data_IF_884967445735
#
_entry.id   IF_884967445735
#
_cell.length_a   1.000
_cell.length_b   1.000
_cell.length_c   1.000
_cell.angle_alpha   90.00
_cell.angle_beta   90.00
_cell.angle_gamma   90.00
#
_symmetry.space_group_name_H-M   'P 1'
#
loop_
_entity.id
_entity.type
_entity.pdbx_description
1 polymer ?
#
# COMPACT_ATOMS: atom_id res chain seq x y z
N UNK A 1 20.18 -19.31 2.13
CA UNK A 1 19.04 -19.58 1.42
C UNK A 1 18.17 -18.13 2.00
N UNK A 2 17.32 -18.12 0.50
CA UNK A 2 17.04 -16.14 0.47
C UNK A 2 15.98 -15.85 1.83
N UNK A 3 16.54 -14.45 2.25
CA UNK A 3 15.63 -14.32 3.07
C UNK A 3 14.41 -13.61 2.79
N UNK A 4 13.01 -14.38 2.77
CA UNK A 4 11.84 -13.63 2.47
C UNK A 4 11.45 -12.61 3.06
N UNK A 5 12.14 -11.24 2.78
CA UNK A 5 11.41 -10.11 2.34
C UNK A 5 9.64 -10.09 2.37
N UNK A 6 9.74 -9.04 3.73
CA UNK A 6 8.12 -9.10 3.75
C UNK A 6 7.25 -8.64 2.50
N UNK A 7 7.71 -7.76 1.86
CA UNK A 7 7.56 -7.44 0.07
C UNK A 7 6.82 -8.48 -0.46
N UNK A 8 7.64 -9.83 -0.27
CA UNK A 8 7.30 -11.36 -1.59
C UNK A 8 6.24 -11.91 -0.67
N UNK A 9 5.93 -11.66 0.57
CA UNK A 9 4.77 -12.40 1.20
C UNK A 9 3.62 -12.00 1.13
N UNK A 10 3.63 -10.57 1.02
CA UNK A 10 2.48 -9.68 1.16
C UNK A 10 2.01 -10.06 -0.66
N UNK A 11 2.85 -9.72 -1.48
CA UNK A 11 2.67 -9.86 -3.00
C UNK A 11 2.29 -11.31 -3.65
N UNK A 12 2.53 -12.01 -2.78
CA UNK A 12 2.05 -13.75 -3.20
C UNK A 12 0.58 -13.90 -2.39
N UNK A 13 0.43 -13.64 -1.65
CA UNK A 13 -1.16 -13.03 -0.87
C UNK A 13 -1.65 -12.15 -1.87
N UNK A 14 -1.28 -11.26 -2.19
CA UNK A 14 -2.22 -10.44 -3.31
C UNK A 14 -2.63 -11.46 -4.57
N UNK A 15 -1.42 -11.86 -5.33
CA UNK A 15 -1.79 -12.62 -6.42
C UNK A 15 -2.79 -13.75 -6.73
N UNK A 16 -2.08 -14.37 -5.33
CA UNK A 16 -3.29 -15.38 -4.62
C UNK A 16 -4.46 -15.09 -4.51
N UNK A 17 -5.00 -14.22 -3.47
CA UNK A 17 -6.23 -13.50 -3.13
C UNK A 17 -7.15 -13.27 -4.57
N UNK A 18 -6.04 -12.19 -5.82
CA UNK A 18 -6.90 -11.91 -6.77
C UNK A 18 -6.97 -12.82 -7.80
N UNK A 19 -6.10 -13.68 -7.89
CA UNK A 19 -6.83 -15.02 -8.64
C UNK A 19 -7.68 -16.43 -7.75
N UNK A 20 -8.01 -15.80 -6.68
CA UNK A 20 -9.01 -16.57 -6.00
C UNK A 20 -9.95 -16.35 -6.41
N UNK A 21 -10.47 -14.95 -6.54
CA UNK A 21 -11.12 -14.12 -6.44
C UNK A 21 -11.86 -13.95 -4.84
N UNK A 22 -10.82 -13.48 -4.18
CA UNK A 22 -10.42 -13.46 -2.67
C UNK A 22 -10.51 -12.11 -2.11
N UNK A 23 -10.93 -11.41 -0.93
CA UNK A 23 -10.99 -9.84 -1.02
C UNK A 23 -9.03 -10.22 -0.85
N UNK A 24 -9.08 -9.02 -1.65
CA UNK A 24 -7.32 -9.02 -1.80
C UNK A 24 -6.79 -8.29 -0.58
N UNK A 25 -7.72 -7.03 0.25
CA UNK A 25 -7.40 -6.36 1.34
C UNK A 25 -7.60 -7.01 2.09
N UNK A 26 -8.42 -7.68 2.72
CA UNK A 26 -8.38 -8.66 3.45
C UNK A 26 -6.96 -9.78 3.55
N UNK A 27 -6.36 -10.12 2.69
CA UNK A 27 -5.22 -11.03 2.47
C UNK A 27 -3.93 -10.10 2.77
N UNK A 28 -4.03 -9.07 2.38
CA UNK A 28 -2.97 -7.88 2.54
C UNK A 28 -2.99 -7.94 4.20
N UNK A 29 -3.84 -7.94 4.72
CA UNK A 29 -4.04 -7.27 6.01
C UNK A 29 -3.80 -8.56 6.98
N UNK A 30 -4.47 -9.66 6.80
CA UNK A 30 -3.70 -10.79 7.12
C UNK A 30 -2.18 -11.21 7.48
N UNK A 31 -2.20 -11.23 6.16
CA UNK A 31 -0.76 -11.30 5.99
C UNK A 31 0.45 -10.66 6.57
N UNK A 32 -0.01 -9.10 6.87
CA UNK A 32 0.75 -7.69 7.23
C UNK A 32 0.73 -7.85 9.04
N UNK A 33 -0.40 -9.02 9.44
CA UNK A 33 -0.59 -9.04 10.84
C UNK A 33 0.75 -10.33 11.57
N UNK A 34 0.13 -11.48 10.25
CA UNK A 34 1.11 -12.80 11.21
C UNK A 34 2.56 -12.21 11.00
N UNK A 35 2.87 -11.11 9.65
CA UNK A 35 4.44 -10.74 9.83
C UNK A 35 4.73 -9.99 10.87
N UNK A 36 3.64 -9.31 11.33
CA UNK A 36 4.02 -8.16 12.55
C UNK A 36 4.46 -9.53 13.65
N UNK A 37 3.18 -10.32 14.10
CA UNK A 37 3.39 -10.93 15.23
C UNK A 37 4.37 -12.14 15.12
N UNK A 38 5.10 -12.41 14.06
CA UNK A 38 6.42 -13.16 13.55
C UNK A 38 7.44 -12.37 14.07
N UNK A 39 7.53 -10.88 13.94
CA UNK A 39 8.83 -10.51 14.46
C UNK A 39 8.98 -10.00 16.01
N UNK A 40 9.75 -10.28 16.45
CA UNK A 40 10.21 -9.45 17.95
C UNK A 40 9.17 -8.80 18.56
N UNK A 41 8.56 -8.26 19.71
CA UNK A 41 7.93 -7.04 19.97
C UNK A 41 8.73 -6.29 19.60
N UNK A 42 10.20 -5.93 20.46
CA UNK A 42 11.73 -5.46 20.88
C UNK A 42 11.76 -4.83 19.18
N UNK A 43 11.91 -4.93 18.40
CA UNK A 43 11.75 -5.01 16.57
C UNK A 43 10.81 -4.09 16.47
N UNK A 44 9.58 -4.53 17.08
CA UNK A 44 8.71 -3.74 16.72
C UNK A 44 8.25 -1.90 17.45
N UNK A 45 9.19 -2.15 18.84
CA UNK A 45 8.91 -1.17 19.63
C UNK A 45 9.84 0.12 18.90
N UNK A 46 11.03 -0.38 17.72
CA UNK A 46 11.99 0.14 16.99
C UNK A 46 10.99 1.14 15.89
N UNK A 47 10.75 2.09 15.52
CA UNK A 47 9.84 3.24 14.89
C UNK A 47 10.72 2.87 13.24
N UNK A 48 11.85 2.87 13.25
CA UNK A 48 12.63 2.55 11.82
C UNK A 48 12.59 1.01 11.28
N UNK A 49 12.40 -0.03 12.29
CA UNK A 49 11.84 -1.02 11.85
C UNK A 49 10.43 -1.24 11.31
N UNK A 50 9.83 -0.91 11.83
CA UNK A 50 8.08 -0.88 11.89
C UNK A 50 7.67 -0.22 10.75
N UNK A 51 8.13 1.20 10.76
CA UNK A 51 7.99 1.83 9.38
C UNK A 51 8.59 1.21 7.90
N UNK A 52 9.91 0.55 7.96
CA UNK A 52 10.62 -0.56 6.80
C UNK A 52 9.97 -1.04 6.79
N UNK A 53 9.07 -2.12 8.02
CA UNK A 53 8.06 -3.53 7.55
C UNK A 53 7.03 -2.76 6.68
N UNK A 54 6.10 -1.93 7.31
CA UNK A 54 5.11 -1.08 6.65
C UNK A 54 5.18 -0.62 5.00
N UNK A 55 6.73 -0.09 4.80
CA UNK A 55 7.11 0.04 3.74
C UNK A 55 7.14 -1.12 2.50
N UNK A 56 7.88 -2.40 3.13
CA UNK A 56 8.21 -3.41 2.52
C UNK A 56 6.55 -4.27 1.77
N UNK A 57 5.51 -4.09 3.27
CA UNK A 57 4.37 -4.40 2.86
C UNK A 57 3.34 -4.00 1.93
N UNK A 58 3.71 -2.99 1.86
CA UNK A 58 3.11 -2.03 0.37
C UNK A 58 3.73 -1.96 -0.40
N UNK A 59 4.91 -1.90 -0.84
CA UNK A 59 5.55 -2.30 -1.86
C UNK A 59 5.39 -3.45 -2.57
N UNK A 60 4.75 -4.79 -0.98
CA UNK A 60 4.87 -6.35 -2.05
C UNK A 60 3.90 -6.14 -2.24
N UNK A 61 2.49 -5.17 -1.72
CA UNK A 61 0.83 -5.43 -2.47
C UNK A 61 1.37 -4.62 -3.28
N UNK A 62 1.41 -3.03 -3.99
CA UNK A 62 1.61 -2.82 -5.15
C UNK A 62 2.47 -3.94 -6.13
N UNK A 63 3.35 -4.62 -5.58
CA UNK A 63 3.83 -5.56 -7.09
C UNK A 63 2.87 -6.62 -7.13
N UNK A 64 2.50 -7.33 -6.08
CA UNK A 64 1.62 -8.04 -6.49
C UNK A 64 0.14 -8.05 -7.48
N UNK A 65 -0.13 -6.21 -7.11
CA UNK A 65 -1.60 -5.73 -7.82
C UNK A 65 -0.88 -5.51 -9.17
N UNK A 66 0.09 -4.76 -9.22
CA UNK A 66 0.78 -5.01 -10.92
C UNK A 66 0.60 -5.93 -11.43
N UNK A 67 1.13 -7.11 -11.13
CA UNK A 67 1.15 -8.44 -11.33
C UNK A 67 -0.04 -8.91 -11.58
N UNK A 68 -1.06 -8.91 -10.59
CA UNK A 68 -2.43 -9.51 -10.74
C UNK A 68 -3.05 -8.63 -11.62
N UNK A 69 -2.57 -7.17 -11.83
CA UNK A 69 -3.50 -6.17 -12.70
C UNK A 69 -4.86 -5.97 -11.99
N UNK A 70 -5.53 -6.25 -10.81
CA UNK A 70 -6.83 -5.96 -10.47
C UNK A 70 -7.26 -4.58 -10.78
N UNK A 71 -8.55 -4.44 -10.81
CA UNK A 71 -8.86 -3.02 -12.14
C UNK A 71 -9.49 -1.90 -10.88
N UNK A 72 -8.54 -1.92 -9.73
CA UNK A 72 -9.05 -0.85 -9.11
C UNK A 72 -7.66 0.08 -8.26
N UNK A 73 -8.05 1.58 -8.71
CA UNK A 73 -6.93 2.42 -7.98
C UNK A 73 -6.81 2.38 -6.51
N UNK A 74 -8.59 2.00 -5.78
CA UNK A 74 -8.91 1.97 -4.34
C UNK A 74 -8.20 1.20 -3.85
N UNK A 75 -7.05 0.29 -4.30
CA UNK A 75 -6.51 -0.99 -3.69
C UNK A 75 -5.36 -0.37 -3.02
N UNK A 76 -4.31 0.35 -3.45
CA UNK A 76 -3.70 1.14 -2.50
C UNK A 76 -3.69 1.51 -1.17
N UNK A 77 -4.69 2.48 -1.54
CA UNK A 77 -5.25 3.29 -0.52
C UNK A 77 -5.43 2.38 0.69
N UNK A 78 -6.65 1.16 0.45
CA UNK A 78 -7.32 0.60 1.13
C UNK A 78 -6.27 -0.33 1.80
N UNK A 79 -5.10 -1.11 1.10
CA UNK A 79 -4.39 -1.83 1.40
C UNK A 79 -3.18 -0.76 2.39
N UNK A 80 -2.93 0.38 2.48
CA UNK A 80 -2.38 1.30 3.20
C UNK A 80 -3.06 1.59 4.78
N UNK A 81 -4.46 2.00 4.37
CA UNK A 81 -5.27 1.52 5.63
C UNK A 81 -5.01 0.42 6.68
N UNK A 82 -5.25 -0.38 5.85
CA UNK A 82 -5.49 -1.95 6.59
C UNK A 82 -3.91 -2.56 7.05
N UNK A 83 -2.78 -2.28 6.53
CA UNK A 83 -1.34 -2.53 7.08
C UNK A 83 -1.03 -1.38 8.12
N UNK A 84 -2.13 -0.35 8.19
CA UNK A 84 -1.83 0.43 9.39
C UNK A 84 -2.64 -0.02 10.62
N UNK A 85 -3.68 -0.59 10.36
CA UNK A 85 -4.76 -1.27 11.22
C UNK A 85 -3.75 -1.75 11.94
N UNK A 86 -3.51 -3.05 10.88
CA UNK A 86 -2.14 -4.21 11.47
C UNK A 86 -1.37 -4.05 12.73
N UNK A 87 -0.79 -2.65 12.46
CA UNK A 87 0.45 -2.06 13.10
C UNK A 87 -0.53 -1.37 14.40
N UNK A 88 -1.61 -1.02 13.90
CA UNK A 88 -2.33 -0.30 15.39
C UNK A 88 -2.51 -1.26 16.33
N UNK A 89 -3.19 -2.40 16.12
CA UNK A 89 -3.59 -3.72 16.56
C UNK A 89 -2.50 -4.16 17.27
N UNK A 90 -1.05 -4.67 16.93
CA UNK A 90 -0.03 -5.53 17.23
C UNK A 90 1.21 -4.49 17.65
N UNK A 91 1.40 -3.23 17.29
CA UNK A 91 2.35 -2.59 17.63
C UNK A 91 1.69 -0.81 17.71
N UNK A 92 0.99 -0.73 18.84
CA UNK A 92 -0.05 0.73 19.03
C UNK A 92 1.03 1.71 19.07
N UNK A 93 2.32 1.34 19.56
CA UNK A 93 3.56 2.37 20.06
C UNK A 93 4.05 2.84 18.29
N UNK A 94 4.11 1.89 17.19
CA UNK A 94 4.81 2.95 16.40
C UNK A 94 3.29 3.00 14.77
N UNK A 95 1.83 2.43 15.62
CA UNK A 95 1.27 2.88 14.41
C UNK A 95 0.84 4.35 14.44
N UNK A 96 1.24 5.46 14.81
CA UNK A 96 1.06 6.78 14.64
C UNK A 96 2.40 6.89 13.90
N UNK A 97 3.95 6.46 13.88
CA UNK A 97 4.49 6.37 12.59
C UNK A 97 4.34 5.66 11.22
N UNK A 98 3.38 4.65 11.61
CA UNK A 98 3.58 4.12 10.27
C UNK A 98 2.34 4.81 9.04
N UNK A 99 1.04 5.22 10.24
CA UNK A 99 0.18 5.75 9.82
C UNK A 99 0.44 7.23 9.14
N UNK A 100 1.84 7.80 9.46
CA UNK A 100 2.35 9.00 8.76
C UNK A 100 2.87 8.68 8.03
N UNK A 101 3.66 7.85 7.49
CA UNK A 101 4.21 7.06 6.48
C UNK A 101 3.35 6.57 5.28
N UNK A 102 2.23 6.39 5.87
CA UNK A 102 0.80 6.02 4.60
C UNK A 102 0.10 7.16 4.36
N UNK A 103 -0.01 7.84 5.39
CA UNK A 103 -0.56 9.58 4.98
C UNK A 103 -0.01 10.46 3.74
N UNK A 104 1.60 10.48 4.19
CA UNK A 104 2.03 10.97 2.95
C UNK A 104 2.20 10.71 2.09
N UNK A 105 1.67 8.79 1.67
CA UNK A 105 2.30 8.02 0.42
C UNK A 105 0.50 8.26 0.10
N UNK A 106 -0.69 8.59 0.34
CA UNK A 106 -1.81 8.45 0.28
C UNK A 106 -2.23 10.05 -0.60
N UNK A 107 -1.08 10.80 0.44
CA UNK A 107 -1.43 12.37 -0.08
C UNK A 107 -0.61 12.75 -1.34
N UNK A 108 0.74 11.65 -1.27
CA UNK A 108 1.17 12.53 -2.35
C UNK A 108 0.47 11.60 -3.74
N UNK A 109 -0.22 10.64 -3.79
CA UNK A 109 -0.59 10.18 -4.89
C UNK A 109 -1.78 10.82 -5.08
N UNK A 110 -2.73 11.23 -4.09
CA UNK A 110 -3.31 12.20 -4.23
C UNK A 110 -3.18 13.85 -5.26
N UNK A 111 -1.88 13.89 -4.81
CA UNK A 111 -1.39 15.61 -5.75
C UNK A 111 -0.56 14.74 -6.73
N UNK A 112 -0.64 13.37 -6.95
CA UNK A 112 -0.58 13.28 -8.82
C UNK A 112 -1.78 13.05 -9.17
N UNK A 113 -2.67 12.35 -8.60
CA UNK A 113 -4.02 12.15 -9.46
C UNK A 113 -4.96 13.22 -9.69
N UNK A 114 -4.81 14.40 -8.93
CA UNK A 114 -5.27 15.59 -8.79
C UNK A 114 -4.76 16.05 -9.99
N UNK A 115 -3.81 16.20 -10.74
CA UNK A 115 -2.73 16.97 -11.84
C UNK A 115 -3.49 16.15 -13.12
N UNK A 116 -3.52 14.98 -13.19
CA UNK A 116 -3.89 14.13 -14.19
C UNK A 116 -5.50 14.40 -14.14
N UNK A 117 -6.17 14.58 -13.76
CA UNK A 117 -7.74 15.18 -14.37
C UNK A 117 -8.09 16.45 -14.60
N UNK A 118 -6.77 17.34 -14.73
CA UNK A 118 -6.97 19.06 -15.15
C UNK A 118 -6.34 18.70 -16.96
N UNK A 119 -5.72 17.63 -17.18
CA UNK A 119 -4.98 17.95 -18.52
C UNK A 119 -5.65 17.12 -19.64
N UNK A 120 -7.02 17.12 -18.96
CA UNK A 120 -7.89 16.40 -20.65
C UNK A 120 -8.82 17.12 -20.87
N UNK A 121 -8.44 18.23 -21.06
CA UNK A 121 -9.34 19.28 -21.95
C UNK A 121 -8.03 20.20 -22.62
N UNK A 122 -7.80 20.13 -24.24
CA UNK A 122 -7.48 20.46 -24.91
C UNK A 122 -9.17 20.99 -25.94
N UNK A 123 -8.96 21.65 -26.27
CA UNK A 123 -9.25 22.00 -27.42
C UNK A 123 -8.40 22.82 -28.08
N UNK A 124 -7.42 22.40 -29.06
CA UNK A 124 -7.05 23.79 -30.10
C UNK A 124 -8.24 24.79 -30.63
N UNK A 125 -8.03 25.51 -30.61
CA UNK A 125 -8.18 26.41 -31.62
C UNK A 125 -9.30 26.47 -32.22
N UNK A 126 -9.95 27.27 -33.79
CA UNK A 126 -8.97 28.87 -34.61
C UNK A 126 -9.77 29.94 -33.94
N UNK A 127 -8.63 31.25 -33.88
CA UNK A 127 -9.53 32.39 -33.65
C UNK A 127 -10.18 32.56 -35.35
N UNK A 128 -11.24 33.88 -35.04
CA UNK A 128 -11.74 34.01 -36.23
C UNK A 128 -11.76 36.08 -36.16
N UNK A 129 -10.22 36.30 -37.09
CA UNK A 129 -10.90 37.49 -37.15
C UNK A 129 -11.87 37.97 -38.02
N UNK A 130 -12.61 38.89 -38.05
CA UNK A 130 -13.46 40.00 -38.97
C UNK A 130 -13.87 41.31 -38.20
#
# INVERSE_FOLDING_TARGET
MKEKKVSKIVQDAVVKAVHAGEDVISAVGNVTKEIISTIKAEDLNNKEKAQKLAKEALEGAKEGFEKAKPPTEEFVKKASVTISESFKENAPKVAGFVKDVFSGIVDGTKEVIGEHKKDAVKPEEPKEEE
#
